data_IF_126587012104
#
_entry.id   IF_126587012104
#
_cell.length_a   1.000
_cell.length_b   1.000
_cell.length_c   1.000
_cell.angle_alpha   90.00
_cell.angle_beta   90.00
_cell.angle_gamma   90.00
#
_symmetry.space_group_name_H-M   'P 1'
#
loop_
_entity.id
_entity.type
_entity.pdbx_description
1 polymer ?
#
# COMPACT_ATOMS: atom_id res chain seq x y z
N UNK A 1 45.76 29.23 -64.54
CA UNK A 1 44.46 30.00 -63.99
C UNK A 1 43.53 29.06 -63.43
N UNK A 2 44.22 28.49 -62.44
CA UNK A 2 44.56 28.10 -61.10
C UNK A 2 42.97 28.12 -60.21
N UNK A 3 42.79 26.84 -59.95
CA UNK A 3 42.09 26.46 -58.59
C UNK A 3 42.03 27.19 -57.26
N UNK A 4 40.80 27.80 -56.84
CA UNK A 4 40.44 27.67 -55.02
C UNK A 4 39.08 28.07 -54.92
N UNK A 5 38.81 27.40 -54.03
CA UNK A 5 37.54 27.84 -52.94
C UNK A 5 36.59 27.31 -53.46
N UNK A 6 36.34 25.51 -52.89
CA UNK A 6 35.83 25.21 -52.29
C UNK A 6 36.18 25.13 -51.07
N UNK A 7 35.61 24.73 -49.46
CA UNK A 7 35.52 24.94 -48.53
C UNK A 7 36.26 25.69 -47.73
N UNK A 8 35.82 26.52 -46.83
CA UNK A 8 35.57 26.30 -45.49
C UNK A 8 34.54 27.18 -44.88
N UNK A 9 33.92 26.63 -44.15
CA UNK A 9 33.31 27.18 -42.49
C UNK A 9 32.78 27.89 -42.52
N UNK A 10 31.53 27.84 -42.41
CA UNK A 10 30.60 28.03 -41.30
C UNK A 10 31.42 28.15 -39.84
N UNK A 11 32.32 29.00 -39.59
CA UNK A 11 33.03 29.41 -38.90
C UNK A 11 32.78 30.81 -37.97
N UNK A 12 31.49 30.69 -37.68
CA UNK A 12 31.03 32.08 -36.54
C UNK A 12 29.38 31.52 -35.77
N UNK A 13 29.53 30.91 -35.26
CA UNK A 13 28.35 30.41 -33.88
C UNK A 13 29.18 29.31 -33.24
N UNK A 14 30.36 29.12 -32.50
CA UNK A 14 31.12 28.19 -31.95
C UNK A 14 30.97 28.98 -30.63
N UNK A 15 30.26 28.08 -29.89
CA UNK A 15 30.01 28.70 -28.07
C UNK A 15 29.05 30.02 -27.89
N UNK A 16 27.61 29.40 -27.97
CA UNK A 16 26.76 29.51 -26.61
C UNK A 16 25.37 29.40 -27.00
N UNK A 17 25.03 27.87 -26.39
CA UNK A 17 23.59 28.02 -26.02
C UNK A 17 24.04 26.48 -25.61
N UNK A 18 24.73 25.74 -25.18
CA UNK A 18 24.54 24.55 -23.87
C UNK A 18 23.81 24.90 -22.70
N UNK A 19 22.72 25.42 -23.30
CA UNK A 19 21.54 26.34 -21.93
C UNK A 19 20.62 24.76 -21.85
N UNK A 20 20.33 23.70 -21.49
CA UNK A 20 20.67 23.66 -20.06
C UNK A 20 19.08 23.89 -19.69
N UNK A 21 17.78 23.47 -20.79
CA UNK A 21 16.61 23.07 -20.19
C UNK A 21 16.41 21.16 -20.17
N UNK A 22 17.11 20.76 -19.83
CA UNK A 22 16.48 19.30 -19.42
C UNK A 22 15.28 19.25 -18.58
N UNK A 23 14.05 19.65 -19.25
CA UNK A 23 12.99 19.46 -18.67
C UNK A 23 13.12 17.89 -18.00
N UNK A 24 13.71 17.41 -17.21
CA UNK A 24 13.05 16.44 -16.28
C UNK A 24 12.06 16.61 -15.62
N UNK A 25 10.88 16.67 -16.60
CA UNK A 25 9.55 16.38 -15.71
C UNK A 25 9.39 15.30 -15.06
N UNK A 26 10.27 15.36 -13.51
CA UNK A 26 10.06 14.35 -12.75
C UNK A 26 8.83 14.57 -12.57
N UNK A 27 8.23 13.41 -13.51
CA UNK A 27 6.64 12.98 -13.04
C UNK A 27 7.02 11.80 -11.23
N UNK A 28 7.31 12.95 -10.37
CA UNK A 28 6.52 11.81 -9.38
C UNK A 28 5.09 11.60 -9.19
N UNK A 29 4.79 10.85 -10.10
CA UNK A 29 3.81 10.40 -9.67
C UNK A 29 3.96 8.76 -8.51
N UNK A 30 3.33 9.19 -7.37
CA UNK A 30 3.40 8.33 -6.30
C UNK A 30 2.93 6.94 -6.74
N UNK A 31 4.20 6.16 -7.04
CA UNK A 31 3.90 4.74 -7.94
C UNK A 31 3.06 3.73 -6.16
N UNK A 32 2.78 4.15 -5.89
CA UNK A 32 1.39 3.23 -4.63
C UNK A 32 0.68 2.76 -5.48
N UNK A 33 -0.03 1.71 -5.28
CA UNK A 33 -0.89 1.01 -5.98
C UNK A 33 -1.97 1.37 -4.98
N UNK A 34 -3.51 1.83 -5.48
CA UNK A 34 -4.81 2.08 -5.19
C UNK A 34 -5.27 1.21 -3.89
N UNK A 35 -5.84 1.55 -2.96
CA UNK A 35 -6.30 1.44 -1.91
C UNK A 35 -7.15 -0.15 -1.91
N UNK A 36 -7.36 -0.95 -1.41
CA UNK A 36 -8.37 -1.64 -1.14
C UNK A 36 -9.43 -1.40 -0.51
N UNK A 37 -11.01 -1.01 -1.18
CA UNK A 37 -12.16 -0.84 -0.45
C UNK A 37 -12.90 -2.16 -0.04
N UNK A 38 -13.86 -2.36 1.08
CA UNK A 38 -14.27 -2.83 1.80
C UNK A 38 -14.98 -3.99 0.38
N UNK A 39 -15.62 -3.66 -0.40
CA UNK A 39 -16.20 -4.90 -1.27
C UNK A 39 -14.80 -5.75 -1.73
N UNK A 40 -14.19 -5.31 -2.24
CA UNK A 40 -12.74 -5.69 -2.92
C UNK A 40 -11.44 -6.50 -1.70
N UNK A 41 -11.65 -5.99 -0.57
CA UNK A 41 -11.07 -6.69 0.83
C UNK A 41 -11.72 -7.91 0.74
N UNK A 42 -12.75 -7.89 1.26
CA UNK A 42 -14.18 -8.95 1.63
C UNK A 42 -14.32 -9.96 -0.19
N UNK A 43 -13.71 -9.50 -1.07
CA UNK A 43 -13.89 -10.59 -2.04
C UNK A 43 -12.51 -11.30 -2.12
N UNK A 44 -12.18 -10.52 -1.89
CA UNK A 44 -10.42 -11.22 -1.80
C UNK A 44 -10.21 -12.28 -0.25
N UNK A 45 -10.59 -12.09 0.74
CA UNK A 45 -10.89 -12.82 1.70
C UNK A 45 -11.49 -14.13 1.14
N UNK A 46 -12.64 -13.89 0.80
CA UNK A 46 -13.85 -15.00 0.54
C UNK A 46 -13.39 -15.82 -0.66
N UNK A 47 -11.99 -15.40 -1.29
CA UNK A 47 -11.51 -16.42 -2.47
C UNK A 47 -10.57 -17.50 -1.35
N UNK A 48 -10.28 -16.69 -0.07
CA UNK A 48 -9.48 -18.22 0.57
C UNK A 48 -10.42 -18.88 1.31
N UNK A 49 -11.56 -18.01 2.01
CA UNK A 49 -12.49 -18.86 2.54
C UNK A 49 -13.88 -18.50 2.24
N UNK A 50 -13.94 -19.11 1.64
CA UNK A 50 -15.88 -18.85 1.10
C UNK A 50 -16.78 -18.81 2.32
N UNK A 51 -16.60 -19.69 3.38
CA UNK A 51 -17.21 -19.82 4.71
C UNK A 51 -16.70 -18.87 5.78
N UNK A 52 -15.82 -17.47 5.31
CA UNK A 52 -15.73 -16.71 6.66
C UNK A 52 -16.74 -16.15 6.77
N UNK A 53 -16.86 -16.03 8.55
CA UNK A 53 -17.95 -15.21 9.21
C UNK A 53 -17.29 -14.02 9.53
N UNK A 54 -18.51 -12.69 9.26
CA UNK A 54 -18.03 -11.58 9.71
C UNK A 54 -19.00 -11.57 11.23
N UNK A 55 -18.49 -11.24 12.10
CA UNK A 55 -18.95 -10.93 13.44
C UNK A 55 -19.48 -9.50 13.35
N UNK A 56 -20.88 -9.23 13.56
CA UNK A 56 -21.87 -8.24 13.92
C UNK A 56 -22.15 -8.46 14.99
N UNK A 57 -21.74 -6.79 15.62
CA UNK A 57 -22.30 -6.62 16.74
C UNK A 57 -23.47 -6.90 17.16
N UNK A 58 -23.94 -7.35 18.40
CA UNK A 58 -25.16 -7.99 18.80
C UNK A 58 -26.05 -6.77 18.97
N UNK A 59 -25.68 -5.48 19.44
CA UNK A 59 -26.37 -4.29 19.33
C UNK A 59 -25.54 -3.10 18.38
N UNK A 60 -26.21 -1.63 18.39
CA UNK A 60 -25.58 -0.60 17.56
C UNK A 60 -24.82 0.18 18.45
N UNK A 61 -24.51 0.33 19.51
CA UNK A 61 -23.93 0.33 21.11
C UNK A 61 -22.69 -0.05 20.93
N UNK A 62 -22.67 -1.36 20.53
CA UNK A 62 -21.57 -2.34 21.04
C UNK A 62 -20.70 -2.29 19.48
N UNK A 63 -19.21 -2.58 19.67
CA UNK A 63 -18.42 -2.38 18.68
C UNK A 63 -17.39 -3.03 18.86
N UNK A 64 -17.27 -4.13 17.18
CA UNK A 64 -16.42 -5.27 17.76
C UNK A 64 -15.35 -5.42 18.06
N UNK A 65 -14.51 -3.73 17.55
CA UNK A 65 -13.03 -3.74 17.45
C UNK A 65 -12.73 -2.35 17.93
N UNK A 66 -12.66 -1.89 19.01
CA UNK A 66 -12.27 -0.26 19.51
C UNK A 66 -11.14 0.62 18.46
N UNK A 67 -11.40 1.23 18.26
CA UNK A 67 -10.32 1.65 16.87
C UNK A 67 -9.32 2.34 17.74
N UNK A 68 -9.94 3.27 19.00
CA UNK A 68 -8.75 4.01 20.06
C UNK A 68 -7.87 3.19 20.50
N UNK A 69 -7.99 1.64 19.93
CA UNK A 69 -6.70 1.07 20.70
C UNK A 69 -5.56 0.81 20.05
N UNK A 70 -5.57 1.73 18.65
CA UNK A 70 -4.88 1.35 17.79
C UNK A 70 -4.23 3.30 17.57
N UNK A 71 -3.03 3.10 17.24
CA UNK A 71 -2.16 4.31 16.98
C UNK A 71 -1.49 4.46 15.49
N UNK A 72 -1.53 5.60 14.58
CA UNK A 72 -2.96 6.17 14.61
C UNK A 72 -4.38 5.16 15.28
N UNK A 73 -5.68 5.69 15.17
CA UNK A 73 -6.59 5.28 14.76
C UNK A 73 -7.19 4.89 14.13
N UNK A 74 -7.37 3.77 13.51
CA UNK A 74 -8.47 3.31 12.51
C UNK A 74 -9.48 4.35 12.51
N UNK A 75 -10.49 4.03 10.95
CA UNK A 75 -11.65 4.73 10.85
C UNK A 75 -12.95 3.55 11.28
N UNK A 76 -12.98 2.21 11.01
CA UNK A 76 -13.72 1.59 11.46
C UNK A 76 -12.91 0.10 11.31
N UNK A 77 -13.01 -1.27 12.25
CA UNK A 77 -12.48 -2.34 12.18
C UNK A 77 -13.77 -3.29 12.25
N UNK A 78 -13.37 -4.51 11.54
CA UNK A 78 -13.67 -5.26 11.50
C UNK A 78 -13.41 -6.78 12.34
N UNK A 79 -14.17 -7.95 13.10
CA UNK A 79 -13.93 -9.00 13.32
C UNK A 79 -14.27 -9.94 12.25
N UNK A 80 -13.15 -11.09 11.98
CA UNK A 80 -13.43 -11.86 10.95
C UNK A 80 -13.12 -13.57 11.40
N UNK A 81 -13.77 -14.09 11.16
CA UNK A 81 -13.61 -15.93 11.57
C UNK A 81 -12.87 -16.37 10.61
N UNK A 82 -11.66 -16.88 10.11
CA UNK A 82 -11.14 -16.91 8.81
C UNK A 82 -10.54 -18.64 9.01
N UNK A 83 -10.89 -19.65 9.09
CA UNK A 83 -10.91 -21.01 9.36
C UNK A 83 -11.12 -21.55 10.54
N UNK A 84 -11.61 -20.89 10.91
CA UNK A 84 -12.27 -21.05 12.74
C UNK A 84 -11.34 -20.26 13.49
N UNK A 85 -10.14 -19.21 13.08
CA UNK A 85 -10.02 -18.47 13.78
C UNK A 85 -10.07 -16.73 13.81
N UNK A 86 -10.45 -16.52 14.90
CA UNK A 86 -10.53 -15.12 14.71
C UNK A 86 -9.72 -14.11 14.06
N UNK A 87 -9.61 -13.15 13.59
CA UNK A 87 -8.66 -11.93 13.25
C UNK A 87 -9.36 -10.68 13.10
N UNK A 88 -8.86 -9.66 13.78
CA UNK A 88 -9.14 -8.11 13.18
C UNK A 88 -8.75 -7.32 12.07
N UNK A 89 -9.48 -6.95 11.70
CA UNK A 89 -8.97 -6.26 10.30
C UNK A 89 -9.62 -4.73 10.34
N UNK A 90 -8.79 -4.09 10.29
CA UNK A 90 -8.52 -2.57 10.55
C UNK A 90 -8.49 -1.47 9.21
N UNK A 91 -9.40 -0.65 8.74
CA UNK A 91 -9.55 0.26 8.02
C UNK A 91 -8.86 1.31 7.98
N UNK A 92 -8.21 2.00 7.55
CA UNK A 92 -7.44 3.22 7.08
C UNK A 92 -8.22 3.73 6.08
N UNK A 93 -7.78 5.59 5.94
CA UNK A 93 -8.00 6.23 4.95
C UNK A 93 -6.70 6.23 4.05
N UNK A 94 -5.47 6.05 4.30
CA UNK A 94 -4.23 6.17 3.54
C UNK A 94 -3.26 4.76 4.25
N UNK A 95 -2.53 4.41 3.52
CA UNK A 95 -1.54 3.62 3.63
C UNK A 95 -0.52 3.93 4.29
N UNK A 96 -0.05 5.15 4.91
CA UNK A 96 0.97 5.57 5.39
C UNK A 96 0.50 5.17 7.25
N UNK A 97 -0.62 5.60 7.17
CA UNK A 97 -1.59 5.29 8.88
C UNK A 97 -1.56 4.01 9.05
N UNK A 98 -1.81 2.98 7.77
CA UNK A 98 -1.94 1.93 8.07
C UNK A 98 -0.68 0.91 8.30
N UNK A 99 0.47 1.59 7.68
CA UNK A 99 1.59 0.71 7.74
C UNK A 99 2.45 1.38 9.15
N UNK A 100 2.20 2.61 9.55
CA UNK A 100 2.30 2.98 11.18
C UNK A 100 1.91 2.01 12.18
N UNK A 101 0.63 2.22 12.20
CA UNK A 101 -0.35 1.31 13.20
C UNK A 101 0.29 -0.25 12.98
N UNK A 102 -0.03 -0.70 12.01
CA UNK A 102 0.98 -1.76 11.59
C UNK A 102 1.91 -2.69 12.11
N UNK A 103 3.25 -1.74 12.28
CA UNK A 103 4.68 -1.17 12.80
C UNK A 103 4.28 -1.61 14.24
N UNK A 104 3.46 -0.97 14.72
CA UNK A 104 3.63 -1.00 16.54
C UNK A 104 2.65 -1.93 16.67
N UNK A 105 1.94 -2.49 16.47
CA UNK A 105 1.53 -3.59 16.70
C UNK A 105 2.07 -5.20 15.96
N UNK A 106 3.21 -4.75 15.27
CA UNK A 106 3.96 -6.22 15.15
C UNK A 106 3.02 -6.95 14.11
N UNK A 107 1.84 -6.20 13.52
CA UNK A 107 0.91 -6.71 12.03
C UNK A 107 1.31 -7.04 11.11
N UNK A 108 -0.13 -7.63 10.17
CA UNK A 108 0.27 -7.80 8.79
C UNK A 108 -0.51 -6.45 7.92
N UNK A 109 -0.11 -5.93 6.57
CA UNK A 109 -0.24 -4.68 6.17
C UNK A 109 -0.90 -4.95 4.77
N UNK A 110 -1.88 -4.50 4.71
CA UNK A 110 -2.44 -5.23 3.12
C UNK A 110 -3.03 -3.35 2.57
N UNK A 111 -2.43 -2.72 1.91
CA UNK A 111 -2.41 -1.31 1.40
C UNK A 111 -3.09 -0.44 2.91
N UNK A 112 -4.19 -0.28 2.99
CA UNK A 112 -4.28 0.67 3.72
C UNK A 112 -5.18 -0.23 4.98
N UNK A 113 -5.22 -1.56 4.88
CA UNK A 113 -5.48 -2.38 5.96
C UNK A 113 -4.73 -2.61 7.03
N UNK A 114 -5.06 -3.12 8.00
CA UNK A 114 -4.12 -3.69 9.17
C UNK A 114 -4.84 -4.97 9.48
N UNK A 115 -4.10 -5.93 9.55
CA UNK A 115 -4.39 -7.24 10.01
C UNK A 115 -3.74 -7.89 11.66
N UNK A 116 -4.46 -7.81 12.51
CA UNK A 116 -4.17 -7.69 14.05
C UNK A 116 -4.61 -9.38 14.19
N UNK A 117 -3.73 -10.04 15.21
CA UNK A 117 -3.77 -11.43 15.48
C UNK A 117 -3.21 -12.15 14.87
N UNK A 118 -2.76 -12.18 13.72
CA UNK A 118 -2.35 -13.10 12.90
C UNK A 118 -0.69 -13.04 12.75
N UNK A 119 0.31 -12.02 13.24
CA UNK A 119 1.42 -12.87 13.55
C UNK A 119 1.24 -13.80 14.79
N UNK A 120 1.92 -14.93 14.73
CA UNK A 120 2.47 -16.10 15.23
C UNK A 120 1.52 -17.41 14.92
N UNK A 121 0.08 -17.45 14.21
CA UNK A 121 -0.81 -17.94 13.55
C UNK A 121 -0.65 -18.75 12.67
N UNK A 122 0.30 -19.63 12.28
CA UNK A 122 0.65 -19.99 10.86
C UNK A 122 -0.72 -20.00 10.03
N UNK A 123 -1.77 -20.63 9.99
CA UNK A 123 -2.71 -20.42 9.38
C UNK A 123 -3.16 -18.72 8.69
N UNK A 124 -3.50 -17.96 9.77
CA UNK A 124 -3.86 -17.17 9.52
C UNK A 124 -2.71 -16.11 8.53
N UNK A 125 -0.86 -16.26 8.92
CA UNK A 125 -0.18 -15.36 8.25
C UNK A 125 0.19 -16.33 6.40
N UNK A 126 -0.64 -17.65 6.57
CA UNK A 126 -0.47 -18.18 4.94
C UNK A 126 -1.48 -17.56 4.48
N UNK A 127 -2.67 -17.66 4.93
CA UNK A 127 -4.03 -17.22 4.38
C UNK A 127 -4.01 -15.23 3.93
N UNK A 128 -3.19 -14.75 4.77
CA UNK A 128 -3.41 -13.42 4.92
C UNK A 128 -2.44 -13.00 3.36
N UNK A 129 -1.38 -13.72 3.36
CA UNK A 129 0.00 -13.17 2.54
C UNK A 129 -0.74 -14.06 0.85
N UNK A 130 -1.19 -14.93 1.38
CA UNK A 130 -1.52 -15.19 -0.11
C UNK A 130 -2.65 -14.91 -1.20
N UNK A 131 -4.29 -14.49 -0.30
CA UNK A 131 -5.19 -14.00 -0.51
C UNK A 131 -5.40 -12.56 -0.80
N UNK A 132 -4.74 -12.24 0.41
CA UNK A 132 -5.09 -10.41 1.23
C UNK A 132 -3.96 -9.32 0.44
N UNK A 133 -3.05 -10.10 0.17
CA UNK A 133 -1.55 -9.78 -0.41
C UNK A 133 -1.12 -9.12 0.94
N UNK A 134 -1.19 -9.37 1.61
CA UNK A 134 -0.22 -8.71 2.82
C UNK A 134 0.90 -9.62 3.79
N UNK A 135 1.59 -8.35 3.89
CA UNK A 135 3.30 -8.12 4.04
C UNK A 135 3.17 -7.63 5.77
N UNK A 136 4.37 -8.79 6.70
CA UNK A 136 4.23 -7.86 7.78
C UNK A 136 5.01 -6.58 7.55
N UNK A 137 4.23 -6.31 9.09
CA UNK A 137 4.22 -4.39 8.99
C UNK A 137 6.09 -4.17 8.87
N UNK A 138 7.03 -4.75 9.67
CA UNK A 138 7.93 -4.73 9.94
C UNK A 138 9.31 -4.65 8.74
N UNK A 139 8.49 -5.35 7.80
CA UNK A 139 9.25 -5.64 6.24
C UNK A 139 8.82 -4.83 5.52
N UNK A 140 7.82 -3.87 5.32
CA UNK A 140 7.46 -3.30 4.54
C UNK A 140 8.28 -1.76 4.52
N UNK A 141 9.11 -0.99 3.85
CA UNK A 141 9.82 -0.13 3.76
C UNK A 141 9.12 0.99 3.71
N UNK A 142 9.13 1.98 4.67
CA UNK A 142 8.46 3.14 4.19
C UNK A 142 8.89 3.97 3.30
N UNK A 143 7.94 4.79 2.25
CA UNK A 143 8.30 5.19 1.12
C UNK A 143 9.22 6.24 1.31
#
# INVERSE_FOLDING_TARGET
>A
MSCFKWACYNFMMKYLSFLFIFLFISCSSDERKPNFGNKKFLEMARKGDPDLELVIPASISETVVHCSDYTPPCRYGLKVIVKKIPMKALFYENQLDALEAGKRIRGYVARNWVLDEVAGEPILERFVTKYLEAKKASEIKKP
#
